data_IF_959027868432
#
_entry.id   IF_959027868432
#
_cell.length_a   1.000
_cell.length_b   1.000
_cell.length_c   1.000
_cell.angle_alpha   90.00
_cell.angle_beta   90.00
_cell.angle_gamma   90.00
#
_symmetry.space_group_name_H-M   'P 1'
#
loop_
_entity.id
_entity.type
_entity.pdbx_description
1 polymer ?
#
# COMPACT_ATOMS: atom_id res chain seq x y z
N UNK A 1 7.75 -8.71 25.02
CA UNK A 1 6.40 -9.09 24.96
C UNK A 1 6.50 -9.75 26.65
N UNK A 2 5.76 -9.69 27.51
CA UNK A 2 5.35 -10.48 28.97
C UNK A 2 4.81 -11.96 28.18
N UNK A 3 5.10 -12.78 28.71
CA UNK A 3 4.08 -14.31 28.83
C UNK A 3 2.81 -13.97 29.20
N UNK A 4 2.44 -12.79 29.36
CA UNK A 4 0.81 -12.99 29.61
C UNK A 4 -0.05 -12.34 28.47
N UNK A 5 0.58 -12.37 27.38
CA UNK A 5 -0.15 -11.61 26.54
C UNK A 5 -0.10 -13.30 25.01
N UNK A 6 0.74 -14.04 25.59
CA UNK A 6 1.03 -15.12 24.20
C UNK A 6 0.17 -16.05 23.41
N UNK A 7 -1.00 -15.73 24.02
CA UNK A 7 -2.50 -15.82 23.64
C UNK A 7 -3.19 -15.14 22.53
N UNK A 8 -2.32 -13.28 22.32
CA UNK A 8 -2.84 -12.38 21.92
C UNK A 8 -1.85 -11.97 20.67
N UNK A 9 -2.74 -12.15 19.54
CA UNK A 9 -2.80 -12.31 18.01
C UNK A 9 -2.51 -10.49 17.40
N UNK A 10 -1.63 -10.19 17.35
CA UNK A 10 -2.18 -8.44 17.31
C UNK A 10 -2.22 -8.66 15.15
N UNK A 11 -2.48 -7.58 14.64
CA UNK A 11 -2.87 -7.75 13.44
C UNK A 11 -2.32 -6.44 12.58
N UNK A 12 -1.90 -5.61 11.53
CA UNK A 12 -2.08 -4.53 11.62
C UNK A 12 -2.69 -4.49 10.47
N UNK A 13 -3.13 -2.83 10.92
CA UNK A 13 -4.58 -2.32 10.22
C UNK A 13 -4.25 -1.98 8.61
N UNK A 14 -5.01 -2.75 7.99
CA UNK A 14 -4.57 -2.74 6.09
C UNK A 14 -4.34 -1.55 5.85
N UNK A 15 -5.76 -0.72 6.48
CA UNK A 15 -5.94 0.67 5.98
C UNK A 15 -4.55 1.67 5.99
N UNK A 16 -4.56 1.73 7.15
CA UNK A 16 -3.13 2.44 7.89
C UNK A 16 -1.81 1.42 6.85
N UNK A 17 -2.21 0.11 6.82
CA UNK A 17 -0.86 0.18 5.92
C UNK A 17 -0.49 0.48 4.52
N UNK A 18 -1.91 0.57 3.96
CA UNK A 18 -1.79 0.98 2.65
C UNK A 18 -1.59 2.56 2.37
N UNK A 19 -2.21 3.19 3.18
CA UNK A 19 -2.03 4.71 3.19
C UNK A 19 -0.41 5.12 3.41
N UNK A 20 0.20 4.64 4.51
CA UNK A 20 1.69 4.23 4.54
C UNK A 20 2.60 3.69 2.96
N UNK A 21 1.99 2.69 2.64
CA UNK A 21 2.75 2.37 1.77
C UNK A 21 2.33 3.04 0.49
N UNK A 22 1.50 4.10 0.18
CA UNK A 22 1.43 5.00 -0.87
C UNK A 22 1.95 6.25 -0.81
N UNK A 23 1.84 6.69 0.63
CA UNK A 23 2.73 7.63 0.80
C UNK A 23 4.77 7.19 0.33
N UNK A 24 5.17 5.74 1.23
CA UNK A 24 6.21 5.77 0.73
C UNK A 24 6.38 5.08 -0.73
N UNK A 25 5.59 4.92 -1.64
CA UNK A 25 5.57 4.65 -2.87
C UNK A 25 5.41 6.72 -3.70
N UNK A 26 4.79 7.23 -2.99
CA UNK A 26 5.03 8.81 -3.96
C UNK A 26 6.16 9.55 -3.44
N UNK A 27 6.51 9.24 -2.28
CA UNK A 27 8.24 9.89 -2.07
C UNK A 27 9.32 9.20 -2.97
N UNK A 28 8.93 7.95 -3.43
CA UNK A 28 10.20 7.42 -4.55
C UNK A 28 9.63 8.30 -5.52
N UNK A 29 8.61 8.17 -6.72
CA UNK A 29 7.70 8.69 -7.25
C UNK A 29 7.72 10.25 -7.83
N UNK A 30 7.69 11.02 -6.21
CA UNK A 30 7.55 12.23 -6.62
C UNK A 30 7.96 13.26 -8.04
N UNK A 31 9.31 13.13 -7.65
CA UNK A 31 10.17 14.39 -8.66
C UNK A 31 9.97 13.59 -9.91
N UNK A 32 10.12 12.22 -10.23
CA UNK A 32 10.33 11.97 -11.79
C UNK A 32 9.00 11.96 -12.57
N UNK A 33 7.98 11.82 -11.58
CA UNK A 33 6.27 11.23 -12.14
C UNK A 33 5.07 12.68 -11.54
N UNK A 34 4.92 12.49 -9.95
CA UNK A 34 3.68 12.18 -9.74
C UNK A 34 3.94 14.27 -9.69
N UNK A 35 4.32 15.06 -9.06
CA UNK A 35 4.32 15.91 -9.25
C UNK A 35 3.83 16.66 -10.68
N UNK A 36 4.47 16.42 -11.33
CA UNK A 36 3.82 17.04 -12.96
C UNK A 36 2.53 16.09 -12.82
N UNK A 37 2.30 15.47 -12.75
CA UNK A 37 0.88 14.73 -12.70
C UNK A 37 0.24 15.22 -11.73
N UNK A 38 0.39 15.69 -10.94
CA UNK A 38 -0.31 16.64 -9.52
C UNK A 38 -0.95 18.07 -10.29
N UNK A 39 0.30 18.79 -10.83
CA UNK A 39 -0.34 19.88 -11.95
C UNK A 39 -1.34 19.45 -13.50
N UNK A 40 -1.32 18.66 -14.05
CA UNK A 40 -2.43 17.93 -14.95
C UNK A 40 -3.51 17.95 -14.14
N UNK A 41 -3.52 17.32 -13.10
CA UNK A 41 -4.78 16.99 -12.13
C UNK A 41 -5.22 18.22 -11.74
N UNK A 42 -4.65 19.57 -11.73
CA UNK A 42 -5.10 21.00 -10.86
C UNK A 42 -4.54 20.96 -9.51
N UNK A 43 -4.29 20.00 -9.26
CA UNK A 43 -3.41 19.98 -7.70
C UNK A 43 -2.14 21.11 -8.17
N UNK A 44 -2.80 22.52 -7.98
CA UNK A 44 -1.47 23.53 -8.07
C UNK A 44 -0.78 24.14 -6.96
N UNK A 45 -1.90 24.21 -5.89
CA UNK A 45 -1.26 24.90 -4.55
C UNK A 45 -0.24 23.82 -4.04
N UNK A 46 1.10 24.20 -3.21
CA UNK A 46 2.07 23.61 -2.32
C UNK A 46 1.07 22.74 -1.39
N UNK A 47 0.26 23.27 -1.00
CA UNK A 47 -0.64 22.69 0.11
C UNK A 47 -1.12 21.59 -0.57
N UNK A 48 -2.07 21.30 -2.06
CA UNK A 48 -2.67 20.02 -2.08
C UNK A 48 -1.63 19.21 -2.58
N UNK A 49 -0.61 19.62 -3.49
CA UNK A 49 0.52 18.61 -3.17
C UNK A 49 1.47 18.19 -2.15
N UNK A 50 1.57 18.92 -1.27
CA UNK A 50 1.90 18.42 -0.09
C UNK A 50 0.91 17.41 0.42
N UNK A 51 -0.39 17.30 0.39
CA UNK A 51 -1.34 16.71 0.90
C UNK A 51 -1.45 15.34 0.41
N UNK A 52 -1.21 15.63 -1.41
CA UNK A 52 -1.25 14.17 -1.54
C UNK A 52 0.32 13.77 -1.93
N UNK A 53 1.41 13.99 -1.82
CA UNK A 53 2.92 13.63 -1.33
C UNK A 53 2.50 12.97 0.22
N UNK A 54 2.19 13.49 0.91
CA UNK A 54 2.18 12.71 2.49
C UNK A 54 0.88 11.74 2.56
N UNK A 55 -0.05 11.67 1.54
CA UNK A 55 -1.50 10.90 2.18
C UNK A 55 -2.66 11.37 2.47
N UNK A 56 -1.94 12.64 2.97
CA UNK A 56 -3.28 13.17 4.01
C UNK A 56 -4.49 13.44 3.28
N UNK A 57 -4.65 13.48 2.32
CA UNK A 57 -6.02 13.20 1.74
C UNK A 57 -5.67 12.14 1.03
N UNK A 58 -6.10 11.25 1.45
CA UNK A 58 -6.28 9.18 0.79
C UNK A 58 -7.13 9.60 -0.45
N UNK A 59 -8.01 10.52 -0.38
CA UNK A 59 -8.99 9.85 -2.27
C UNK A 59 -8.27 10.82 -3.34
N UNK A 60 -7.22 11.65 -3.01
CA UNK A 60 -6.40 12.47 -3.71
C UNK A 60 -5.24 11.88 -4.31
N UNK A 61 -4.63 11.00 -3.02
CA UNK A 61 -3.95 9.92 -3.64
C UNK A 61 -4.01 8.88 -4.35
N UNK A 62 -5.35 8.21 -3.77
CA UNK A 62 -5.76 6.88 -4.43
C UNK A 62 -6.08 7.30 -5.91
N UNK A 63 -6.74 8.71 -6.48
CA UNK A 63 -6.69 8.98 -7.87
C UNK A 63 -5.38 9.58 -8.76
N UNK A 64 -4.34 9.78 -8.11
CA UNK A 64 -2.88 10.07 -8.64
C UNK A 64 -2.44 8.66 -8.79
N UNK A 65 -2.81 7.58 -7.80
CA UNK A 65 -1.99 6.39 -8.01
C UNK A 65 -3.09 5.93 -9.32
N UNK A 66 -3.92 6.01 -9.37
CA UNK A 66 -4.64 5.14 -10.54
C UNK A 66 -4.34 5.86 -11.95
N UNK A 67 -4.57 7.16 -11.75
CA UNK A 67 -3.68 7.40 -13.12
C UNK A 67 -2.29 7.57 -13.67
N UNK A 68 -1.56 7.76 -12.56
CA UNK A 68 -0.01 6.62 -12.98
C UNK A 68 -0.12 5.39 -13.43
N UNK A 69 -0.61 4.92 -12.86
CA UNK A 69 -0.86 3.42 -13.03
C UNK A 69 -1.45 3.05 -14.57
N UNK A 70 -2.91 3.60 -14.94
CA UNK A 70 -3.43 3.40 -16.16
C UNK A 70 -2.86 3.99 -17.24
N UNK A 71 -1.77 4.98 -16.89
CA UNK A 71 -1.14 6.41 -17.81
C UNK A 71 -0.28 4.91 -18.06
N UNK A 72 0.69 4.94 -16.94
CA UNK A 72 1.90 4.12 -17.68
C UNK A 72 1.60 2.60 -17.85
N UNK A 73 0.77 1.76 -18.25
CA UNK A 73 0.37 0.72 -18.41
C UNK A 73 0.08 0.89 -19.72
N UNK A 74 -0.70 1.98 -20.08
CA UNK A 74 -0.92 2.20 -21.10
C UNK A 74 -0.01 2.30 -22.36
N UNK A 75 1.01 3.13 -21.95
CA UNK A 75 2.18 3.24 -22.67
C UNK A 75 3.19 2.82 -22.42
N UNK A 76 3.15 1.48 -21.43
CA UNK A 76 3.76 0.08 -21.79
C UNK A 76 2.99 -1.29 -22.78
N UNK A 77 2.00 -1.32 -22.37
CA UNK A 77 1.36 -2.38 -23.15
C UNK A 77 0.60 -1.84 -24.30
N UNK A 78 0.24 -1.04 -24.84
CA UNK A 78 -0.16 -0.41 -26.22
C UNK A 78 0.73 -0.35 -27.44
N UNK A 79 1.93 -0.24 -27.10
CA UNK A 79 3.15 -0.61 -28.08
C UNK A 79 3.13 -2.08 -28.74
N UNK A 80 3.47 -2.75 -27.35
CA UNK A 80 3.57 -4.40 -27.19
C UNK A 80 2.18 -4.81 -27.90
N UNK A 81 1.14 -4.31 -27.67
CA UNK A 81 -0.15 -5.42 -28.42
C UNK A 81 -0.20 -4.96 -29.92
N UNK A 82 0.43 -3.52 -30.17
CA UNK A 82 0.32 -3.34 -31.85
C UNK A 82 1.27 -3.48 -32.54
N UNK A 83 2.66 -4.23 -32.02
CA UNK A 83 3.66 -5.09 -32.47
C UNK A 83 3.46 -6.28 -32.39
N UNK A 84 2.68 -7.27 -31.88
CA UNK A 84 2.25 -8.65 -31.87
C UNK A 84 1.04 -8.06 -32.95
N UNK A 85 -0.03 -7.59 -32.91
CA UNK A 85 -0.85 -7.41 -34.36
C UNK A 85 -0.48 -7.28 -35.63
N UNK A 86 0.56 -6.52 -35.85
CA UNK A 86 1.88 -6.95 -36.74
C UNK A 86 2.39 -7.77 -37.48
N UNK A 87 3.15 -8.46 -36.00
CA UNK A 87 3.36 -10.19 -36.19
C UNK A 87 1.95 -11.28 -36.72
N UNK A 88 1.06 -10.73 -37.22
CA UNK A 88 -0.65 -11.75 -36.70
C UNK A 88 -0.31 -12.35 -35.25
N UNK A 89 0.07 -12.18 -34.34
CA UNK A 89 0.04 -12.90 -33.43
C UNK A 89 -0.83 -12.75 -31.53
N UNK A 90 -1.73 -13.11 -30.98
CA UNK A 90 -2.02 -13.32 -29.88
C UNK A 90 -1.04 -12.48 -28.67
N UNK A 91 -1.13 -11.42 -28.30
CA UNK A 91 -0.73 -11.28 -26.99
C UNK A 91 -0.79 -11.71 -25.77
N UNK A 92 0.32 -12.11 -25.43
CA UNK A 92 0.00 -13.33 -24.13
C UNK A 92 1.36 -12.32 -23.38
N UNK A 93 0.98 -12.80 -21.91
CA UNK A 93 2.21 -11.90 -20.42
C UNK A 93 3.68 -12.15 -20.99
N UNK A 94 3.90 -13.87 -20.77
CA UNK A 94 5.01 -14.33 -21.48
C UNK A 94 5.55 -13.35 -22.77
N UNK A 95 4.86 -13.60 -23.41
CA UNK A 95 5.36 -12.69 -25.15
C UNK A 95 5.79 -11.31 -24.57
N UNK A 96 4.58 -10.57 -23.58
CA UNK A 96 4.82 -9.02 -22.78
C UNK A 96 6.66 -8.79 -22.52
N UNK A 97 6.98 -10.38 -21.54
CA UNK A 97 7.88 -10.35 -20.64
C UNK A 97 9.07 -10.15 -21.83
N UNK A 98 8.62 -11.03 -23.25
CA UNK A 98 10.38 -10.80 -23.98
C UNK A 98 10.47 -10.06 -24.84
N UNK A 99 9.18 -9.01 -25.19
CA UNK A 99 9.01 -7.80 -25.43
C UNK A 99 9.78 -6.59 -24.75
N UNK A 100 9.46 -6.60 -23.44
CA UNK A 100 9.98 -5.67 -22.29
C UNK A 100 11.71 -6.02 -22.73
N UNK A 101 12.05 -7.22 -22.58
CA UNK A 101 13.64 -7.70 -22.42
C UNK A 101 14.22 -7.31 -23.91
N UNK A 102 13.72 -7.07 -24.93
CA UNK A 102 14.27 -6.98 -26.16
C UNK A 102 14.19 -5.54 -26.17
N UNK A 103 13.05 -4.79 -25.98
CA UNK A 103 13.03 -3.08 -26.29
C UNK A 103 12.83 -2.02 -25.51
N UNK A 104 12.93 -2.41 -24.22
CA UNK A 104 12.47 -1.86 -22.83
C UNK A 104 13.51 -1.90 -21.60
N UNK A 105 14.49 -3.32 -21.31
CA UNK A 105 15.36 -3.62 -20.37
C UNK A 105 16.44 -3.16 -20.28
N UNK A 106 16.56 -2.35 -21.86
CA UNK A 106 18.15 -1.89 -21.88
C UNK A 106 17.78 -0.35 -21.50
N UNK A 107 17.06 0.45 -21.57
CA UNK A 107 16.78 1.57 -21.12
C UNK A 107 16.37 2.07 -19.94
N UNK A 108 16.85 2.53 -18.94
CA UNK A 108 16.67 2.26 -17.80
C UNK A 108 15.13 2.89 -17.30
N UNK A 109 14.83 3.85 -18.03
CA UNK A 109 13.78 4.97 -17.73
C UNK A 109 12.11 3.64 -17.66
N UNK A 110 12.55 3.09 -19.00
CA UNK A 110 11.21 1.90 -19.40
C UNK A 110 11.24 0.94 -18.29
N UNK A 111 12.57 0.20 -17.93
CA UNK A 111 13.07 -0.63 -16.79
C UNK A 111 12.58 -0.27 -15.31
N UNK A 112 12.48 1.09 -14.76
CA UNK A 112 12.31 1.39 -14.01
C UNK A 112 10.80 1.83 -13.53
N UNK A 113 10.27 2.13 -14.89
CA UNK A 113 8.50 2.48 -15.12
C UNK A 113 7.90 0.91 -15.03
N UNK A 114 8.65 0.08 -15.40
CA UNK A 114 7.93 -1.17 -15.48
C UNK A 114 8.17 -1.75 -14.11
N UNK A 115 9.22 -1.87 -13.12
CA UNK A 115 9.12 -1.78 -11.76
C UNK A 115 7.67 -1.05 -10.90
N UNK A 116 7.95 -0.02 -11.45
CA UNK A 116 6.91 1.33 -10.60
C UNK A 116 5.46 0.13 -10.83
N UNK A 117 4.95 0.17 -12.02
CA UNK A 117 3.75 -0.37 -12.54
C UNK A 117 3.46 -1.73 -11.99
N UNK A 118 4.36 -3.26 -12.80
CA UNK A 118 3.93 -4.24 -12.45
C UNK A 118 4.44 -5.04 -10.83
N UNK A 119 5.22 -4.21 -9.99
CA UNK A 119 5.47 -4.67 -8.38
C UNK A 119 5.00 -3.75 -7.78
N UNK A 120 4.93 -2.85 -8.05
CA UNK A 120 4.57 -1.64 -6.37
C UNK A 120 3.18 -0.76 -6.85
N UNK A 121 2.40 -0.25 -7.88
CA UNK A 121 1.24 0.61 -8.16
C UNK A 121 0.23 -0.37 -8.76
N UNK A 122 0.56 -1.85 -9.03
CA UNK A 122 -0.15 -2.71 -9.22
C UNK A 122 -0.13 -3.60 -7.96
N UNK A 123 0.36 -3.77 -6.85
CA UNK A 123 0.32 -4.55 -5.77
C UNK A 123 -0.39 -3.74 -4.91
N UNK A 124 -0.13 -2.41 -5.10
CA UNK A 124 -1.05 -1.35 -4.04
C UNK A 124 -2.47 -1.73 -4.26
N UNK A 125 -2.84 -1.66 -5.35
CA UNK A 125 -3.87 -1.73 -5.87
C UNK A 125 -4.95 -3.24 -6.00
N UNK A 126 -4.20 -4.27 -6.26
CA UNK A 126 -4.18 -5.56 -5.21
C UNK A 126 -4.56 -5.93 -4.26
N UNK A 127 -3.71 -4.75 -3.16
CA UNK A 127 -4.22 -4.74 -1.59
C UNK A 127 -5.39 -4.62 -1.51
N UNK A 128 -6.16 -3.21 -2.04
CA UNK A 128 -7.10 -2.15 -1.83
C UNK A 128 -8.11 -3.50 -2.10
N UNK A 129 -8.07 -4.00 -3.58
CA UNK A 129 -8.97 -5.58 -4.21
C UNK A 129 -9.02 -6.07 -2.98
N UNK A 130 -8.26 -6.89 -2.44
CA UNK A 130 -7.93 -7.95 -1.69
C UNK A 130 -9.22 -7.55 -0.35
N UNK A 131 -8.69 -6.56 0.29
CA UNK A 131 -9.77 -6.10 1.28
C UNK A 131 -10.80 -5.53 0.78
N UNK A 132 -11.17 -5.20 -0.23
CA UNK A 132 -12.47 -5.25 -0.95
C UNK A 132 -13.36 -6.46 -0.81
N UNK A 133 -12.72 -7.16 -1.31
CA UNK A 133 -13.20 -8.95 -1.60
C UNK A 133 -13.27 -9.58 -0.40
N UNK A 134 -12.86 -9.52 0.89
CA UNK A 134 -12.33 -10.21 1.52
C UNK A 134 -11.33 -11.46 1.42
N UNK A 135 -10.65 -11.27 0.55
CA UNK A 135 -9.29 -11.80 -0.74
C UNK A 135 -8.07 -12.17 0.68
N UNK A 136 -7.85 -12.48 1.37
CA UNK A 136 -6.34 -12.64 2.38
C UNK A 136 -5.41 -13.39 1.11
N UNK A 137 -5.30 -14.51 0.29
CA UNK A 137 -4.40 -14.63 -0.26
C UNK A 137 -3.84 -13.36 -1.39
N UNK A 138 -4.88 -12.57 -1.90
CA UNK A 138 -4.43 -11.42 -2.72
C UNK A 138 -3.89 -10.40 -1.96
N UNK A 139 -4.15 -10.16 -0.76
CA UNK A 139 -3.77 -8.91 0.74
C UNK A 139 -2.32 -9.39 1.03
N UNK A 140 -2.38 -11.04 1.08
CA UNK A 140 -0.62 -11.33 1.31
C UNK A 140 0.60 -11.54 0.35
N UNK A 141 0.05 -11.67 -0.84
CA UNK A 141 0.53 -11.43 -2.20
C UNK A 141 0.86 -10.09 -2.63
N UNK A 142 -0.10 -9.02 -2.25
CA UNK A 142 0.35 -7.94 -2.35
C UNK A 142 1.28 -7.15 -0.86
N UNK A 143 1.35 -7.61 0.41
CA UNK A 143 2.34 -7.37 1.25
C UNK A 143 3.63 -7.75 0.94
N UNK A 144 3.68 -8.89 -0.13
CA UNK A 144 5.07 -9.85 -0.16
C UNK A 144 5.66 -8.88 -1.46
N UNK A 145 5.30 -8.19 -2.04
CA UNK A 145 6.19 -7.30 -3.05
C UNK A 145 5.80 -5.36 -2.74
N UNK A 146 5.23 -5.22 -1.36
CA UNK A 146 5.01 -4.00 -0.87
C UNK A 146 6.26 -3.61 -0.06
N UNK A 147 6.99 -5.04 1.01
CA UNK A 147 7.35 -4.47 1.86
C UNK A 147 8.74 -3.88 1.74
N UNK A 148 8.97 -3.93 0.42
CA UNK A 148 10.54 -3.62 0.13
C UNK A 148 10.73 -1.82 0.21
N UNK A 149 8.82 -1.24 -0.13
CA UNK A 149 9.20 0.38 0.13
C UNK A 149 9.30 0.96 1.71
N UNK A 150 9.44 -0.41 2.34
CA UNK A 150 9.73 0.75 3.93
C UNK A 150 10.72 0.08 3.62
N UNK A 151 11.85 -0.50 3.78
CA UNK A 151 13.06 -0.48 3.61
C UNK A 151 14.08 0.47 2.75
N UNK A 152 13.52 0.86 1.52
CA UNK A 152 13.95 1.88 0.25
C UNK A 152 13.83 3.52 1.07
N UNK A 153 12.74 3.09 1.28
CA UNK A 153 12.40 4.51 2.36
C UNK A 153 12.08 4.36 3.78
N UNK A 154 12.65 5.81 5.08
CA UNK A 154 12.69 6.10 6.31
C UNK A 154 11.54 5.76 6.77
N UNK A 155 10.99 4.38 6.59
CA UNK A 155 9.89 4.18 7.52
C UNK A 155 9.91 2.97 8.81
N UNK A 156 10.23 3.37 9.67
CA UNK A 156 11.11 2.72 10.77
C UNK A 156 10.08 1.77 11.22
N UNK A 157 8.83 2.74 11.84
CA UNK A 157 7.59 2.02 12.61
C UNK A 157 7.19 0.86 11.52
N UNK A 158 6.60 1.27 10.21
CA UNK A 158 5.86 0.29 9.33
C UNK A 158 6.76 -0.98 8.78
N UNK A 159 8.55 -0.50 8.95
CA UNK A 159 9.02 -2.00 8.48
C UNK A 159 8.96 -2.73 9.81
N UNK A 160 9.42 -2.29 11.35
CA UNK A 160 9.44 -3.30 12.21
C UNK A 160 8.04 -3.87 12.27
N UNK A 161 6.85 -3.40 11.94
CA UNK A 161 5.99 -3.62 12.31
C UNK A 161 5.50 -4.92 11.00
N UNK A 162 5.95 -4.63 9.83
CA UNK A 162 5.32 -5.35 8.44
C UNK A 162 6.25 -6.71 8.93
N UNK A 163 7.09 -6.72 9.83
CA UNK A 163 8.33 -8.07 9.68
C UNK A 163 7.82 -8.50 10.82
N UNK A 164 7.34 -7.68 12.08
CA UNK A 164 6.45 -8.53 12.92
C UNK A 164 5.23 -9.25 12.45
N UNK A 165 4.30 -8.95 11.82
CA UNK A 165 2.91 -9.61 10.99
C UNK A 165 3.67 -10.51 10.40
N UNK A 166 3.97 -10.43 9.34
CA UNK A 166 5.16 -11.43 8.57
C UNK A 166 5.40 -12.81 8.84
N UNK A 167 6.50 -12.50 10.18
CA UNK A 167 6.74 -13.95 11.33
C UNK A 167 5.64 -14.03 12.24
N UNK A 168 4.64 -13.62 12.40
CA UNK A 168 4.00 -13.94 13.70
C UNK A 168 2.59 -14.59 12.88
N UNK A 169 2.79 -15.00 11.35
CA UNK A 169 1.35 -15.10 10.28
C UNK A 169 2.22 -16.01 10.12
N UNK A 170 3.65 -16.33 9.87
CA UNK A 170 4.11 -17.40 9.73
C UNK A 170 4.33 -18.66 10.69
N UNK A 171 4.30 -18.08 11.83
CA UNK A 171 4.42 -19.08 13.31
C UNK A 171 2.88 -19.00 14.13
N UNK A 172 2.38 -18.92 13.34
CA UNK A 172 0.66 -19.11 14.02
C UNK A 172 0.29 -20.30 14.05
N UNK A 173 -0.42 -20.97 14.73
CA UNK A 173 -1.56 -22.02 14.51
C UNK A 173 -2.02 -21.91 13.06
N UNK A 174 -2.29 -23.20 12.60
CA UNK A 174 -3.51 -23.37 10.97
C UNK A 174 -5.00 -22.54 11.39
N UNK A 175 -5.63 -22.98 13.10
CA UNK A 175 -6.78 -22.85 13.15
C UNK A 175 -6.75 -21.11 13.35
N UNK A 176 -5.72 -20.72 14.06
CA UNK A 176 -5.69 -19.33 14.01
C UNK A 176 -5.33 -18.41 12.85
N UNK A 177 -4.66 -19.30 11.60
CA UNK A 177 -4.67 -18.64 10.33
C UNK A 177 -5.66 -18.73 9.41
N UNK A 178 -6.45 -19.80 9.92
CA UNK A 178 -7.86 -19.85 8.56
C UNK A 178 -8.53 -18.86 9.24
N UNK A 179 -9.12 -18.64 10.55
CA UNK A 179 -9.84 -17.36 11.41
C UNK A 179 -9.12 -16.07 10.63
N UNK A 180 -8.29 -15.78 10.76
CA UNK A 180 -7.22 -14.90 9.73
C UNK A 180 -7.45 -14.73 8.70
N UNK A 181 -7.35 -15.71 7.99
CA UNK A 181 -7.59 -15.26 6.57
C UNK A 181 -9.27 -14.86 6.25
N UNK A 182 -10.31 -15.73 6.72
CA UNK A 182 -11.11 -15.64 6.63
C UNK A 182 -12.00 -14.23 6.90
N UNK A 183 -11.01 -13.28 7.89
CA UNK A 183 -11.23 -12.24 8.41
C UNK A 183 -10.83 -11.02 8.18
N UNK A 184 -10.26 -10.70 6.83
CA UNK A 184 -9.27 -10.08 6.02
C UNK A 184 -9.88 -8.56 6.47
N UNK A 185 -11.18 -8.62 5.98
CA UNK A 185 -12.34 -7.23 6.11
C UNK A 185 -13.84 -7.72 6.78
N UNK A 186 -14.53 -6.45 6.78
CA UNK A 186 -16.08 -6.59 7.21
C UNK A 186 -16.70 -5.96 6.54
N UNK A 187 -17.82 -6.11 6.28
CA UNK A 187 -18.80 -5.23 5.23
C UNK A 187 -20.00 -4.58 6.20
N UNK A 188 -20.38 -3.54 6.19
CA UNK A 188 -21.15 -2.83 6.78
C UNK A 188 -22.25 -3.11 5.73
N UNK A 189 -22.77 -3.22 4.57
CA UNK A 189 -23.83 -3.68 3.70
C UNK A 189 -24.12 -4.43 3.46
N UNK A 190 -23.10 -5.69 3.27
CA UNK A 190 -22.84 -7.14 2.87
C UNK A 190 -22.86 -7.08 2.21
N UNK A 191 -22.17 -6.60 0.93
CA UNK A 191 -22.03 -6.40 0.00
C UNK A 191 -20.46 -6.95 -0.60
N UNK A 192 -20.18 -8.12 -1.03
CA UNK A 192 -19.23 -9.20 -1.37
C UNK A 192 -17.53 -8.28 -1.40
N UNK A 193 -18.03 -6.89 -2.28
CA UNK A 193 -17.20 -5.91 -3.04
C UNK A 193 -17.17 -4.49 -2.28
N UNK A 194 -17.30 -4.49 -1.30
CA UNK A 194 -17.67 -3.26 -0.10
C UNK A 194 -16.64 -3.28 0.94
N UNK A 195 -15.88 -4.26 1.43
CA UNK A 195 -15.01 -4.62 2.22
C UNK A 195 -14.35 -3.64 2.73
N UNK A 196 -14.49 -3.41 4.05
CA UNK A 196 -13.43 -2.18 4.75
C UNK A 196 -12.38 -3.20 5.63
N UNK A 197 -11.57 -2.80 6.01
CA UNK A 197 -10.16 -3.17 7.27
C UNK A 197 -10.91 -2.94 8.15
N UNK A 198 -10.72 -3.56 9.67
CA UNK A 198 -10.89 -3.58 10.85
C UNK A 198 -11.13 -1.90 11.40
N UNK A 199 -9.39 -1.42 11.08
CA UNK A 199 -8.95 -0.37 11.60
C UNK A 199 -9.74 0.77 11.09
N UNK A 200 -10.60 0.55 10.42
CA UNK A 200 -11.97 1.52 9.97
C UNK A 200 -12.80 1.84 10.66
N UNK A 201 -12.99 0.79 10.96
CA UNK A 201 -14.28 0.73 12.26
C UNK A 201 -13.42 1.28 13.83
N UNK A 202 -12.33 1.15 14.22
CA UNK A 202 -11.30 1.83 15.13
C UNK A 202 -11.90 3.19 14.96
N UNK A 203 -11.47 3.45 13.82
CA UNK A 203 -11.33 5.06 13.45
C UNK A 203 -12.89 5.78 13.50
N UNK A 204 -13.93 5.11 12.86
CA UNK A 204 -15.10 5.11 13.38
C UNK A 204 -15.53 5.84 14.77
N UNK A 205 -15.11 4.53 15.73
CA UNK A 205 -15.41 4.49 16.82
C UNK A 205 -14.19 6.03 17.70
N UNK A 206 -13.03 5.84 17.47
CA UNK A 206 -12.65 6.84 17.87
C UNK A 206 -12.89 8.60 17.07
N UNK A 207 -13.38 8.84 16.07
CA UNK A 207 -14.31 9.72 15.63
C UNK A 207 -15.08 10.16 16.75
N UNK A 208 -16.06 9.27 17.16
CA UNK A 208 -17.08 8.93 17.63
C UNK A 208 -16.93 9.59 19.78
N UNK A 209 -15.79 8.90 19.74
CA UNK A 209 -15.58 9.00 21.14
C UNK A 209 -14.97 10.63 21.11
N UNK A 210 -14.08 11.20 20.33
CA UNK A 210 -13.39 11.96 19.71
C UNK A 210 -14.11 14.07 20.24
N UNK A 211 -15.49 13.49 19.45
CA UNK A 211 -16.77 14.66 19.90
C UNK A 211 -17.24 14.69 21.56
N UNK A 212 -16.62 14.08 22.17
CA UNK A 212 -16.95 14.22 23.49
C UNK A 212 -15.80 14.44 24.36
N UNK A 213 -14.87 15.08 23.95
CA UNK A 213 -13.47 15.40 24.41
C UNK A 213 -13.66 16.36 24.86
N UNK A 214 -13.14 16.97 25.94
CA UNK A 214 -13.21 18.71 26.06
C UNK A 214 -12.11 18.86 25.62
N UNK A 215 -12.73 20.49 24.96
CA UNK A 215 -11.14 21.06 23.66
C UNK A 215 -10.57 21.52 25.38
N UNK A 216 -9.22 21.56 25.16
CA UNK A 216 -7.75 21.92 25.58
C UNK A 216 -7.65 20.96 26.65
N UNK A 217 -8.08 20.09 27.30
CA UNK A 217 -7.75 19.03 28.69
C UNK A 217 -7.72 17.87 27.71
N UNK A 218 -6.70 17.09 28.67
CA UNK A 218 -6.36 15.33 28.80
C UNK A 218 -7.69 14.84 29.51
N UNK A 219 -8.95 14.35 29.14
CA UNK A 219 -9.75 13.64 30.56
C UNK A 219 -8.98 12.50 31.13
N UNK A 220 -9.40 13.01 32.35
CA UNK A 220 -8.90 11.74 33.61
C UNK A 220 -9.40 10.48 33.07
N UNK A 221 -8.89 9.05 33.79
CA UNK A 221 -9.21 7.79 33.44
C UNK A 221 -10.92 7.85 33.77
N UNK A 222 -11.50 8.47 34.95
CA UNK A 222 -12.91 8.08 34.83
C UNK A 222 -13.68 8.67 33.80
N UNK A 223 -13.25 10.39 33.43
CA UNK A 223 -13.98 10.76 32.27
C UNK A 223 -14.22 10.13 30.94
N UNK A 224 -12.89 9.61 30.75
CA UNK A 224 -12.71 8.59 29.90
C UNK A 224 -13.49 7.34 29.94
N UNK A 225 -13.58 6.48 30.89
CA UNK A 225 -14.88 5.28 31.28
C UNK A 225 -16.00 5.82 31.37
N UNK A 226 -16.54 7.01 31.76
CA UNK A 226 -17.88 7.62 31.86
C UNK A 226 -18.19 7.82 30.05
N UNK A 227 -17.39 8.09 29.40
CA UNK A 227 -17.38 8.72 28.16
C UNK A 227 -17.21 7.09 27.25
N UNK A 228 -16.89 6.24 27.35
CA UNK A 228 -16.89 4.91 26.69
C UNK A 228 -18.17 3.93 27.53
N UNK A 229 -18.70 4.50 28.56
CA UNK A 229 -19.58 3.62 29.13
C UNK A 229 -20.65 4.40 28.68
N UNK A 230 -21.10 5.32 28.10
CA UNK A 230 -22.33 6.22 27.86
C UNK A 230 -22.18 6.26 25.82
N UNK A 231 -21.39 6.28 24.97
CA UNK A 231 -20.89 6.40 24.26
C UNK A 231 -22.00 5.69 23.26
N UNK A 232 -22.70 4.68 23.68
CA UNK A 232 -23.78 4.08 22.71
C UNK A 232 -25.04 4.94 22.57
N UNK A 233 -25.48 4.81 24.28
CA UNK A 233 -26.62 5.81 24.27
C UNK A 233 -27.10 7.23 23.69
N UNK A 234 -25.79 8.12 24.03
CA UNK A 234 -25.10 9.58 23.05
C UNK A 234 -25.72 9.39 21.90
N UNK A 235 -24.74 8.17 21.22
CA UNK A 235 -25.45 7.83 19.65
C UNK A 235 -26.73 7.44 19.27
N UNK A 236 -27.34 6.63 20.00
CA UNK A 236 -29.03 6.25 20.03
C UNK A 236 -29.35 7.57 20.14
N UNK A 237 -29.52 8.63 21.09
CA UNK A 237 -30.20 9.77 21.49
C UNK A 237 -29.85 10.24 20.24
N UNK A 238 -28.83 10.69 19.66
CA UNK A 238 -28.26 11.61 18.64
C UNK A 238 -28.94 11.25 17.58
N UNK A 239 -29.40 9.93 17.10
CA UNK A 239 -29.99 9.55 15.89
C UNK A 239 -31.47 9.21 16.00
N UNK A 240 -32.09 9.92 17.49
CA UNK A 240 -33.58 9.57 17.63
C UNK A 240 -33.89 11.50 17.21
N UNK A 241 -32.87 12.55 18.07
CA UNK A 241 -33.16 13.79 17.40
C UNK A 241 -32.85 14.12 16.48
N UNK A 242 -31.98 13.52 15.27
CA UNK A 242 -31.78 13.50 14.40
C UNK A 242 -33.01 12.85 13.47
N UNK A 243 -33.56 11.79 13.82
CA UNK A 243 -34.68 10.91 12.86
C UNK A 243 -35.87 12.44 13.15
N UNK A 244 -36.24 12.99 14.34
CA UNK A 244 -37.65 13.79 14.94
C UNK A 244 -37.09 15.50 13.97
N UNK A 245 -35.60 15.89 14.17
CA UNK A 245 -35.88 16.85 13.14
C UNK A 245 -35.60 17.14 11.68
N UNK A 246 -35.60 15.97 11.15
CA UNK A 246 -35.45 15.33 9.82
C UNK A 246 -34.08 15.76 9.28
N UNK A 247 -33.35 16.26 10.51
CA UNK A 247 -31.65 16.06 9.62
C UNK A 247 -31.19 14.78 9.87
N UNK A 248 -31.27 14.19 8.40
CA UNK A 248 -30.21 13.51 8.14
C UNK A 248 -28.84 14.06 7.98
N UNK A 249 -28.04 14.09 8.16
CA UNK A 249 -25.91 14.28 8.17
C UNK A 249 -25.77 13.39 6.98
N UNK A 250 -26.26 14.07 5.54
CA UNK A 250 -25.67 13.98 4.34
C UNK A 250 -24.14 14.47 4.56
N UNK A 251 -23.51 13.20 5.02
CA UNK A 251 -21.69 13.25 4.91
C UNK A 251 -21.59 13.87 2.95
N UNK A 252 -22.23 14.64 2.93
CA UNK A 252 -22.08 15.38 1.15
C UNK A 252 -20.52 16.36 0.77
N UNK A 253 -19.58 15.55 1.18
CA UNK A 253 -17.99 15.64 1.17
C UNK A 253 -18.20 16.08 -0.62
N UNK A 254 -18.51 16.52 -1.26
CA UNK A 254 -18.36 17.00 -2.95
C UNK A 254 -16.94 17.09 -2.73
N UNK A 255 -16.64 15.81 -3.21
CA UNK A 255 -14.87 15.46 -3.87
C UNK A 255 -15.05 16.31 -5.03
N UNK A 256 -14.16 17.26 -5.20
CA UNK A 256 -14.16 17.41 -6.40
C UNK A 256 -13.45 16.25 -7.80
N UNK A 257 -14.92 16.14 -8.38
CA UNK A 257 -14.53 15.37 -9.37
C UNK A 257 -13.54 15.60 -10.54
N UNK A 258 -12.42 14.44 -10.44
CA UNK A 258 -11.31 14.83 -11.48
C UNK A 258 -11.57 13.73 -13.06
N UNK A 259 -11.74 14.79 -13.68
CA UNK A 259 -11.18 13.97 -15.59
C UNK A 259 -10.53 12.92 -15.15
N UNK A 260 -10.42 11.96 -15.12
CA UNK A 260 -9.33 11.28 -14.94
C UNK A 260 -8.86 10.38 -16.58
N UNK A 261 -10.03 10.69 -17.43
CA UNK A 261 -9.67 10.19 -18.81
C UNK A 261 -8.85 11.07 -19.31
N UNK A 262 -9.22 12.68 -19.15
CA UNK A 262 -8.67 13.75 -19.72
C UNK A 262 -7.20 13.86 -18.22
N UNK A 263 -7.17 13.42 -17.66
CA UNK A 263 -5.73 13.15 -17.02
C UNK A 263 -4.70 12.41 -17.18
N UNK A 264 -5.48 11.19 -17.31
CA UNK A 264 -4.50 9.76 -18.29
C UNK A 264 -4.46 10.37 -20.04
N UNK A 265 -4.90 11.08 -20.60
CA UNK A 265 -4.45 11.15 -21.62
C UNK A 265 -3.62 12.27 -21.80
N UNK A 266 -3.76 13.44 -20.96
CA UNK A 266 -2.64 14.78 -20.74
C UNK A 266 -1.01 14.30 -19.95
N UNK A 267 -0.99 13.17 -19.43
CA UNK A 267 -0.27 12.71 -18.90
C UNK A 267 0.80 11.40 -19.73
N UNK A 268 0.18 10.93 -20.38
CA UNK A 268 0.62 10.08 -21.07
C UNK A 268 1.64 11.04 -22.46
N UNK A 269 1.42 12.19 -23.02
CA UNK A 269 2.43 13.16 -23.53
C UNK A 269 3.55 14.05 -23.20
N UNK A 270 3.20 13.78 -21.45
CA UNK A 270 4.62 13.80 -20.29
C UNK A 270 5.04 12.73 -20.36
N UNK A 271 4.85 11.60 -20.37
CA UNK A 271 5.58 10.67 -19.74
C UNK A 271 6.57 10.35 -20.94
N UNK A 272 5.57 10.35 -22.26
CA UNK A 272 6.84 10.08 -23.88
C UNK A 272 7.55 10.73 -23.88
N UNK A 273 8.06 12.48 -23.31
CA UNK A 273 8.49 13.30 -23.28
C UNK A 273 9.72 12.47 -22.22
N UNK A 274 9.27 12.40 -21.20
CA UNK A 274 10.78 11.57 -19.95
C UNK A 274 10.53 10.64 -20.77
N UNK A 275 10.69 9.78 -21.29
CA UNK A 275 11.07 8.29 -22.09
C UNK A 275 11.71 8.28 -23.07
N UNK A 276 11.54 9.82 -23.86
CA UNK A 276 12.78 9.54 -24.91
C UNK A 276 14.13 9.39 -24.40
N UNK A 277 14.50 8.99 -24.86
CA UNK A 277 16.40 8.51 -24.88
C UNK A 277 16.77 9.87 -24.69
N UNK A 278 16.55 10.63 -26.11
CA UNK A 278 17.42 11.75 -26.14
C UNK A 278 17.35 13.41 -25.09
N UNK A 279 16.31 12.54 -23.78
CA UNK A 279 15.89 13.55 -23.09
C UNK A 279 16.98 13.66 -21.78
N UNK A 280 17.88 14.17 -21.34
CA UNK A 280 18.99 14.47 -20.15
C UNK A 280 18.79 14.79 -19.28
N UNK A 281 17.32 15.27 -19.06
CA UNK A 281 16.62 15.42 -17.31
C UNK A 281 16.51 14.04 -16.88
N UNK A 282 16.72 12.92 -16.90
CA UNK A 282 16.55 11.78 -17.20
C UNK A 282 17.95 10.81 -17.47
N UNK A 283 18.88 10.77 -15.99
CA UNK A 283 19.79 10.06 -16.21
C UNK A 283 19.50 8.52 -16.12
N UNK A 284 20.27 7.88 -16.12
CA UNK A 284 20.27 6.55 -15.78
C UNK A 284 20.44 6.21 -14.94
N UNK A 285 20.46 4.72 -14.35
CA UNK A 285 20.61 4.54 -12.59
C UNK A 285 21.73 5.10 -12.16
N UNK A 286 23.08 5.46 -13.07
CA UNK A 286 24.18 5.65 -12.32
C UNK A 286 24.47 7.76 -11.95
N UNK A 287 23.14 7.84 -12.85
CA UNK A 287 23.10 9.59 -13.06
C UNK A 287 22.85 10.16 -11.71
N UNK A 288 23.34 11.27 -11.51
CA UNK A 288 23.03 12.43 -9.87
C UNK A 288 21.66 12.51 -9.91
N UNK A 289 20.56 12.38 -10.84
CA UNK A 289 19.59 13.14 -11.47
C UNK A 289 18.59 12.16 -11.20
N UNK A 290 18.97 11.12 -10.97
CA UNK A 290 17.92 9.90 -9.56
C UNK A 290 17.58 10.39 -8.60
N UNK A 291 16.24 10.40 -8.14
CA UNK A 291 15.83 10.59 -6.98
C UNK A 291 17.07 9.84 -6.10
N UNK A 292 17.29 10.63 -5.24
CA UNK A 292 18.07 9.73 -4.44
C UNK A 292 17.76 8.72 -3.39
N UNK A 293 16.42 8.29 -3.14
CA UNK A 293 15.62 7.16 -2.43
C UNK A 293 15.69 6.35 -3.39
N UNK A 294 15.59 6.34 -4.62
CA UNK A 294 15.88 5.35 -5.91
C UNK A 294 16.76 4.65 -6.05
N UNK A 295 17.88 4.97 -5.92
CA UNK A 295 18.93 4.22 -5.76
C UNK A 295 19.04 3.90 -4.64
N UNK A 296 18.91 4.29 -3.22
CA UNK A 296 18.87 3.39 -1.97
C UNK A 296 18.45 2.44 -2.28
N UNK A 297 17.01 2.36 -2.03
CA UNK A 297 16.05 1.16 -2.55
C UNK A 297 16.51 0.27 -3.12
N UNK A 298 16.86 0.59 -4.88
CA UNK A 298 17.36 -0.64 -5.57
C UNK A 298 18.73 -1.30 -5.21
N UNK A 299 19.37 -0.75 -4.83
CA UNK A 299 20.65 -0.97 -4.12
C UNK A 299 20.56 -1.62 -2.49
N UNK A 300 19.83 -1.79 -1.78
CA UNK A 300 20.07 -1.69 -0.37
C UNK A 300 18.62 -2.46 0.57
N UNK A 301 17.49 -2.17 -0.07
CA UNK A 301 16.17 -2.35 0.41
C UNK A 301 16.38 -3.82 0.58
N UNK A 302 16.49 -5.12 0.14
CA UNK A 302 16.53 -6.50 0.40
C UNK A 302 17.40 -6.78 1.81
N UNK A 303 19.02 -6.01 1.54
CA UNK A 303 20.17 -6.57 2.11
C UNK A 303 19.84 -5.75 3.51
N UNK A 304 18.81 -4.21 3.12
CA UNK A 304 18.76 -3.58 4.81
C UNK A 304 17.64 -4.64 5.68
N UNK A 305 16.52 -5.37 4.41
CA UNK A 305 15.80 -6.23 5.49
C UNK A 305 16.24 -7.61 5.49
N UNK A 306 17.39 -8.16 5.38
CA UNK A 306 18.00 -8.96 6.09
C UNK A 306 19.06 -8.36 7.52
N UNK A 307 19.88 -7.67 6.80
CA UNK A 307 20.54 -7.24 8.30
C UNK A 307 19.86 -6.48 9.36
N UNK A 308 18.16 -6.51 9.33
CA UNK A 308 17.31 -5.68 9.99
C UNK A 308 17.12 -7.37 10.79
N UNK A 309 16.66 -8.09 9.91
CA UNK A 309 16.39 -9.28 10.79
C UNK A 309 17.74 -10.11 11.42
N UNK A 310 18.48 -10.00 11.00
CA UNK A 310 19.76 -10.73 11.82
C UNK A 310 20.40 -10.08 12.98
N UNK A 311 20.14 -8.51 13.54
CA UNK A 311 20.40 -7.63 13.84
C UNK A 311 19.26 -6.92 15.13
N UNK A 312 18.19 -6.96 14.96
CA UNK A 312 17.01 -6.27 15.56
C UNK A 312 16.18 -7.93 16.14
N UNK A 313 16.10 -8.57 15.01
CA UNK A 313 14.79 -9.83 15.38
C UNK A 313 15.82 -10.73 16.33
N UNK A 314 16.85 -11.05 15.56
CA UNK A 314 17.69 -12.27 16.25
C UNK A 314 18.46 -11.71 17.47
N UNK A 315 19.01 -10.73 17.95
CA UNK A 315 19.38 -10.20 19.00
C UNK A 315 18.38 -9.55 19.99
N UNK A 316 17.60 -9.26 19.94
CA UNK A 316 16.36 -8.78 20.89
C UNK A 316 15.71 -10.22 21.72
N UNK A 317 15.75 -11.44 21.19
CA UNK A 317 15.33 -12.77 21.13
C UNK A 317 16.13 -13.60 22.36
N UNK A 318 15.79 -13.71 24.02
CA UNK A 318 16.57 -14.61 24.63
C UNK A 318 14.95 -15.54 24.94
N UNK A 319 13.97 -14.95 24.39
CA UNK A 319 12.57 -15.53 24.99
C UNK A 319 11.77 -15.71 23.94
N UNK A 320 12.07 -15.69 22.66
CA UNK A 320 11.09 -16.95 21.68
C UNK A 320 11.36 -18.12 22.27
N UNK A 321 10.76 -19.12 22.58
CA UNK A 321 10.90 -20.54 23.33
C UNK A 321 10.53 -21.38 21.87
N UNK A 322 11.77 -20.88 20.89
CA UNK A 322 12.09 -22.72 19.90
C UNK A 322 12.54 -23.40 20.70
N UNK A 323 11.44 -24.38 20.35
CA UNK A 323 11.74 -25.23 21.43
C UNK A 323 12.95 -26.05 20.63
N UNK A 324 13.78 -26.22 21.43
CA UNK A 324 15.44 -26.93 21.51
C UNK A 324 15.80 -27.90 20.55
N UNK A 325 14.57 -28.38 19.97
CA UNK A 325 14.97 -29.66 18.61
C UNK A 325 15.18 -29.02 17.53
N UNK A 326 16.45 -28.53 17.06
CA UNK A 326 16.94 -27.98 15.80
C UNK A 326 16.51 -26.89 15.02
N UNK A 327 17.85 -25.99 14.90
CA UNK A 327 17.59 -25.16 14.22
C UNK A 327 17.21 -25.55 12.58
N UNK A 328 15.72 -25.08 11.72
CA UNK A 328 15.20 -24.95 10.46
C UNK A 328 16.00 -24.04 9.81
N UNK A 329 17.16 -24.38 9.57
CA UNK A 329 17.78 -23.59 8.28
C UNK A 329 16.99 -23.47 7.15
N UNK A 330 16.34 -23.07 7.15
CA UNK A 330 15.45 -22.86 5.79
C UNK A 330 16.39 -22.53 4.88
N UNK A 331 17.03 -23.66 3.74
CA UNK A 331 18.29 -22.82 2.57
C UNK A 331 17.27 -21.77 2.16
N UNK A 332 18.41 -21.10 1.45
CA UNK A 332 18.00 -19.93 0.61
C UNK A 332 17.33 -21.27 -0.93
N UNK A 333 17.19 -22.05 -1.16
CA UNK A 333 16.90 -22.92 -2.10
C UNK A 333 15.41 -23.32 -1.84
N UNK A 334 15.22 -23.28 -0.71
CA UNK A 334 14.04 -23.96 -0.09
C UNK A 334 12.51 -22.27 -0.40
N UNK A 335 13.48 -21.75 0.06
CA UNK A 335 13.07 -20.37 0.33
C UNK A 335 12.72 -19.90 -1.46
N UNK A 336 13.59 -20.27 -2.12
CA UNK A 336 13.29 -20.27 -4.07
C UNK A 336 12.44 -20.88 -4.31
N UNK A 337 12.28 -22.40 -4.08
CA UNK A 337 11.31 -23.40 -4.37
C UNK A 337 10.16 -22.78 -3.72
N UNK A 338 9.61 -22.47 -2.55
CA UNK A 338 7.99 -21.54 -2.13
C UNK A 338 7.77 -20.46 -3.07
N UNK A 339 8.94 -19.64 -3.10
CA UNK A 339 8.56 -18.74 -3.95
C UNK A 339 8.57 -19.44 -5.66
N UNK A 340 8.98 -20.27 -5.97
CA UNK A 340 8.67 -20.61 -7.21
C UNK A 340 7.28 -21.68 -7.28
N UNK A 341 6.42 -21.97 -6.55
CA UNK A 341 5.27 -22.25 -6.29
C UNK A 341 4.46 -21.24 -6.26
N UNK A 342 4.75 -20.16 -5.89
CA UNK A 342 3.70 -19.06 -5.36
C UNK A 342 3.82 -18.05 -6.45
N UNK A 343 4.97 -18.47 -7.66
CA UNK A 343 4.68 -17.73 -9.28
C UNK A 343 4.17 -18.39 -9.88
N UNK A 344 3.51 -20.20 -9.70
CA UNK A 344 2.67 -20.55 -10.38
C UNK A 344 1.39 -21.00 -10.39
N UNK A 345 0.79 -20.03 -9.57
CA UNK A 345 -0.86 -19.72 -9.05
C UNK A 345 -0.89 -18.81 -9.44
#
# INVERSE_FOLDING_TARGET
FSLEFDWLYMRIGLGHFEMNVIKSFFELNWTPFLEKMCEIMQFTSDNAKNFAKTCKDHHVAWQLLLVFHTTSLKEMVVPFVRYMMKQGEMPTPDKYLLFYKEFMSSNPRWAYLHLQVFRFSQAIINLRMGVRRNNSCLVQSAKFHLKELFYGRSHPHYRNIELFDTLQYHFMPDEVKNIWDNNTAFTVSGHNSKGQDLDFLLEEKNRAVKQFIPSGSIPSNETWDAICCNLQYIEDLQNLVSSWVGTHRSNNYQTKHVDIEFAVNSFRQTLRTYLKPENETFCGLSGSKLHPGLLKFLETSTLKRMDHINTEVLNEEPNLIVNQNEPVYVSDEEIASHMNKLSKI
#
